data_IF_387774599395
#
_entry.id   IF_387774599395
#
_cell.length_a   1.000
_cell.length_b   1.000
_cell.length_c   1.000
_cell.angle_alpha   90.00
_cell.angle_beta   90.00
_cell.angle_gamma   90.00
#
_symmetry.space_group_name_H-M   'P 1'
#
loop_
_entity.id
_entity.type
_entity.pdbx_description
1 polymer ?
#
# COMPACT_ATOMS: atom_id res chain seq x y z
N UNK A 1 -4.32 14.80 -9.51
CA UNK A 1 -5.10 14.14 -10.18
C UNK A 1 -3.95 12.47 -10.06
N UNK A 2 -4.87 11.05 -9.44
CA UNK A 2 -4.09 10.09 -9.28
C UNK A 2 -3.17 9.65 -11.11
N UNK A 3 -2.13 9.46 -11.11
CA UNK A 3 -1.74 9.20 -12.24
C UNK A 3 -2.29 7.66 -13.02
N UNK A 4 -2.67 6.84 -12.02
CA UNK A 4 -2.93 5.72 -11.90
C UNK A 4 -4.57 4.93 -11.68
N UNK A 5 -5.26 4.85 -12.09
CA UNK A 5 -6.84 4.45 -11.45
C UNK A 5 -6.88 3.07 -12.19
N UNK A 6 -6.58 2.20 -11.14
CA UNK A 6 -7.42 0.54 -11.37
C UNK A 6 -8.94 0.70 -11.23
N UNK A 7 -9.12 0.11 -12.96
CA UNK A 7 -10.63 0.18 -13.07
C UNK A 7 -10.95 -0.67 -13.06
N UNK A 8 -10.31 -2.40 -12.99
CA UNK A 8 -11.12 -3.40 -13.07
C UNK A 8 -9.68 -4.52 -12.86
N UNK A 9 -9.99 -5.29 -12.05
CA UNK A 9 -9.05 -6.67 -11.79
C UNK A 9 -9.71 -7.90 -12.21
N UNK A 10 -9.66 -9.06 -13.11
CA UNK A 10 -9.84 -10.02 -13.13
C UNK A 10 -9.33 -11.33 -12.81
N UNK A 11 -9.75 -12.05 -11.69
CA UNK A 11 -9.20 -13.41 -11.76
C UNK A 11 -9.40 -14.48 -12.69
N UNK A 12 -8.13 -15.21 -13.50
CA UNK A 12 -8.05 -15.53 -14.86
C UNK A 12 -7.66 -17.17 -14.02
N UNK A 13 -8.29 -18.40 -14.78
CA UNK A 13 -7.75 -19.57 -14.12
C UNK A 13 -8.25 -20.18 -12.98
N UNK A 14 -9.28 -19.71 -11.79
CA UNK A 14 -9.81 -20.09 -10.96
C UNK A 14 -11.00 -20.36 -10.62
N UNK A 15 -10.57 -21.82 -10.16
CA UNK A 15 -9.92 -22.32 -9.15
C UNK A 15 -9.15 -23.02 -9.94
N UNK A 16 -7.19 -23.20 -9.42
CA UNK A 16 -6.70 -23.80 -10.46
C UNK A 16 -5.49 -24.09 -9.27
N UNK A 17 -5.28 -25.35 -10.10
CA UNK A 17 -3.80 -26.10 -9.10
C UNK A 17 -3.08 -25.19 -8.47
N UNK A 18 -2.18 -25.42 -7.52
CA UNK A 18 -1.11 -24.68 -6.83
C UNK A 18 -0.01 -23.88 -7.67
N UNK A 19 0.31 -25.02 -8.27
CA UNK A 19 1.40 -25.08 -9.22
C UNK A 19 1.51 -23.81 -10.23
N UNK A 20 -0.10 -23.66 -10.81
CA UNK A 20 -0.18 -22.85 -11.98
C UNK A 20 0.09 -21.42 -11.49
N UNK A 21 0.78 -20.69 -12.15
CA UNK A 21 1.13 -19.63 -12.39
C UNK A 21 -0.19 -18.80 -11.72
N UNK A 22 -0.23 -17.24 -11.50
CA UNK A 22 -1.12 -17.02 -10.98
C UNK A 22 -1.44 -15.98 -12.14
N UNK A 23 -2.83 -15.66 -12.37
CA UNK A 23 -2.91 -15.21 -13.69
C UNK A 23 -4.46 -13.99 -13.38
N UNK A 24 -4.29 -12.84 -13.76
CA UNK A 24 -4.70 -11.96 -13.45
C UNK A 24 -5.14 -10.70 -14.74
N UNK A 25 -6.42 -10.06 -15.17
CA UNK A 25 -6.62 -9.56 -16.41
C UNK A 25 -6.83 -8.21 -15.26
N UNK A 26 -5.31 -6.92 -14.96
CA UNK A 26 -5.67 -6.14 -14.63
C UNK A 26 -6.34 -4.59 -15.48
N UNK A 27 -7.41 -3.85 -15.41
CA UNK A 27 -7.58 -2.78 -16.60
C UNK A 27 -7.00 -2.04 -15.56
N UNK A 28 -6.47 -0.75 -16.06
CA UNK A 28 -6.35 0.31 -15.20
C UNK A 28 -6.28 1.24 -16.42
N UNK A 29 -6.57 2.61 -15.93
CA UNK A 29 -6.55 3.77 -16.61
C UNK A 29 -4.82 4.22 -16.45
N UNK A 30 -3.56 3.95 -17.07
CA UNK A 30 -2.79 4.42 -16.82
C UNK A 30 -2.45 5.85 -18.18
N UNK A 31 -1.67 6.73 -18.10
CA UNK A 31 -1.05 7.64 -18.78
C UNK A 31 0.38 7.44 -19.15
N UNK A 32 0.94 6.22 -18.37
CA UNK A 32 2.21 5.86 -18.54
C UNK A 32 2.35 4.51 -18.78
N UNK A 33 3.34 3.49 -19.19
CA UNK A 33 3.26 2.17 -19.04
C UNK A 33 4.03 1.96 -17.25
N UNK A 34 4.03 0.69 -16.95
CA UNK A 34 4.72 0.46 -16.07
C UNK A 34 5.33 -0.96 -16.38
N UNK A 35 6.57 -1.18 -15.40
CA UNK A 35 7.31 -3.21 -15.92
C UNK A 35 6.99 -3.42 -13.94
N UNK A 36 6.64 -4.82 -14.08
CA UNK A 36 6.58 -5.67 -12.82
C UNK A 36 7.05 -6.59 -13.30
N UNK A 37 7.88 -7.15 -11.90
CA UNK A 37 7.83 -8.78 -12.60
C UNK A 37 6.77 -9.75 -11.40
N UNK A 38 6.53 -11.26 -11.36
CA UNK A 38 5.25 -12.12 -10.94
C UNK A 38 6.17 -12.45 -9.38
N UNK A 39 5.32 -12.79 -8.41
CA UNK A 39 6.11 -13.15 -7.00
C UNK A 39 6.51 -14.74 -7.07
N UNK A 40 7.79 -14.49 -6.40
CA UNK A 40 8.66 -16.12 -6.14
C UNK A 40 8.16 -16.63 -5.53
N UNK A 41 7.79 -17.85 -6.12
CA UNK A 41 6.91 -19.16 -4.92
C UNK A 41 7.90 -20.03 -4.16
N UNK A 42 9.52 -19.81 -5.02
CA UNK A 42 10.52 -20.25 -3.58
C UNK A 42 10.45 -19.72 -2.29
N UNK A 43 9.86 -18.56 -2.15
CA UNK A 43 9.61 -18.05 -0.97
C UNK A 43 8.52 -18.20 0.13
N UNK A 44 7.99 -19.08 -0.30
CA UNK A 44 6.74 -19.33 0.51
C UNK A 44 7.01 -21.01 1.50
N UNK A 45 6.60 -20.89 2.53
CA UNK A 45 7.19 -21.37 3.70
C UNK A 45 6.51 -22.88 3.53
N UNK A 46 6.51 -24.06 3.73
CA UNK A 46 5.66 -24.70 3.58
C UNK A 46 4.48 -25.21 4.63
N UNK A 47 4.89 -24.72 5.53
CA UNK A 47 3.92 -24.58 6.27
C UNK A 47 2.47 -23.75 6.21
N UNK A 48 2.98 -22.84 5.77
CA UNK A 48 1.62 -21.48 5.44
C UNK A 48 1.32 -21.90 3.88
N UNK A 49 1.09 -23.10 3.35
CA UNK A 49 0.72 -23.74 2.24
C UNK A 49 -0.78 -23.41 2.34
N UNK A 50 -1.27 -24.46 3.19
CA UNK A 50 -2.71 -24.80 3.51
C UNK A 50 -3.41 -23.86 4.14
N UNK A 51 -4.63 -23.52 3.53
CA UNK A 51 -5.48 -22.63 5.05
C UNK A 51 -5.27 -21.01 3.86
N UNK A 52 -5.99 -20.66 4.88
CA UNK A 52 -5.80 -19.10 4.46
C UNK A 52 -4.83 -18.02 4.27
N UNK A 53 -4.28 -17.58 3.18
CA UNK A 53 -3.44 -16.64 3.21
C UNK A 53 -3.93 -15.18 2.46
N UNK A 54 -3.03 -14.37 1.92
CA UNK A 54 -3.36 -12.55 1.38
C UNK A 54 -2.55 -12.46 0.51
N UNK A 55 -3.06 -12.16 -1.14
CA UNK A 55 -1.80 -11.57 -2.01
C UNK A 55 -2.46 -10.27 -1.83
N UNK A 56 -1.07 -9.57 -1.97
CA UNK A 56 -1.20 -8.22 -1.90
C UNK A 56 -0.47 -7.89 -3.33
N UNK A 57 -1.65 -7.35 -4.20
CA UNK A 57 -1.48 -6.08 -5.65
C UNK A 57 -0.64 -4.90 -4.84
N UNK A 58 0.35 -4.05 -4.75
CA UNK A 58 1.17 -2.82 -4.72
C UNK A 58 0.96 -2.37 -5.91
N UNK A 59 1.04 -0.95 -5.81
CA UNK A 59 0.75 0.28 -6.95
C UNK A 59 2.19 0.95 -5.98
N UNK A 60 3.17 1.91 -6.80
CA UNK A 60 4.22 2.72 -6.24
C UNK A 60 4.16 3.26 -7.40
N UNK A 61 4.11 5.06 -6.62
CA UNK A 61 4.66 6.27 -7.59
C UNK A 61 5.87 6.50 -7.00
N UNK A 62 6.97 6.71 -7.62
CA UNK A 62 8.33 7.48 -7.29
C UNK A 62 8.55 6.81 -6.19
N UNK A 63 8.80 5.07 -5.79
CA UNK A 63 9.19 4.56 -4.42
C UNK A 63 8.20 4.89 -3.32
N UNK A 64 6.70 5.87 -3.91
CA UNK A 64 5.73 5.77 -2.63
C UNK A 64 4.83 4.60 -3.18
N UNK A 65 4.11 4.04 -1.86
CA UNK A 65 2.82 3.20 -2.33
C UNK A 65 2.11 4.15 -2.19
N UNK A 66 0.75 4.01 -3.06
CA UNK A 66 -0.44 4.72 -3.22
C UNK A 66 -1.86 3.81 -3.21
N UNK A 67 -1.82 2.54 -3.28
CA UNK A 67 -2.37 1.78 -3.14
C UNK A 67 -2.22 0.32 -3.22
N UNK A 68 -3.13 -0.66 -2.14
CA UNK A 68 -2.97 -1.68 -2.25
C UNK A 68 -4.32 -2.16 -2.45
N UNK A 69 -4.41 -3.46 -3.31
CA UNK A 69 -5.43 -4.32 -3.52
C UNK A 69 -5.66 -5.34 -2.72
N UNK A 70 -5.48 -6.09 -1.79
CA UNK A 70 -5.69 -7.56 -0.94
C UNK A 70 -6.76 -8.60 -1.49
N UNK A 71 -6.21 -9.70 -2.18
CA UNK A 71 -7.27 -10.94 -1.76
C UNK A 71 -7.21 -11.97 -0.41
N UNK A 72 -8.30 -12.75 -0.23
CA UNK A 72 -7.84 -13.70 0.46
C UNK A 72 -8.05 -14.49 -0.63
N UNK A 73 -7.06 -15.42 0.08
CA UNK A 73 -6.66 -16.88 -0.71
C UNK A 73 -7.13 -17.85 0.10
N UNK A 74 -7.62 -18.82 -0.12
CA UNK A 74 -7.78 -19.91 0.46
C UNK A 74 -7.24 -21.53 -0.64
N UNK A 75 -6.23 -22.29 0.43
CA UNK A 75 -5.45 -22.95 -0.09
C UNK A 75 -6.15 -24.34 0.35
N UNK A 76 -6.68 -25.03 -0.45
CA UNK A 76 -7.17 -26.74 0.23
C UNK A 76 -7.18 -27.62 -0.55
N UNK A 77 -6.79 -28.96 0.02
CA UNK A 77 -7.03 -29.79 -1.16
C UNK A 77 -8.47 -30.18 -2.26
N UNK A 78 -7.69 -30.74 -2.94
CA UNK A 78 -9.05 -31.21 -3.88
C UNK A 78 -9.80 -32.04 -3.38
N UNK A 79 -9.07 -32.89 -3.18
CA UNK A 79 -9.88 -33.86 -2.29
C UNK A 79 -10.49 -33.95 -0.74
N UNK A 80 -11.99 -34.35 -0.56
CA UNK A 80 -12.43 -34.16 0.52
C UNK A 80 -11.91 -34.92 1.72
N UNK A 81 -11.27 -36.51 1.74
CA UNK A 81 -11.01 -36.97 2.68
C UNK A 81 -9.37 -36.35 2.78
N UNK A 82 -8.58 -36.13 2.32
CA UNK A 82 -7.33 -35.07 2.33
C UNK A 82 -7.58 -33.38 3.31
N UNK A 83 -9.07 -33.28 2.92
CA UNK A 83 -9.23 -31.91 4.21
C UNK A 83 -9.95 -32.37 5.58
N UNK A 84 -11.00 -33.76 5.50
CA UNK A 84 -10.78 -34.03 6.82
C UNK A 84 -9.33 -34.54 7.77
N UNK A 85 -8.88 -35.20 6.75
CA UNK A 85 -7.41 -35.82 7.59
C UNK A 85 -6.01 -35.48 6.74
N UNK A 86 -5.53 -34.59 7.00
CA UNK A 86 -4.80 -33.90 6.35
C UNK A 86 -3.40 -34.61 6.43
N UNK A 87 -2.48 -35.51 5.79
CA UNK A 87 -1.23 -35.67 5.90
C UNK A 87 -0.30 -34.87 7.15
N UNK A 88 0.95 -35.60 7.45
CA UNK A 88 1.81 -35.24 8.24
C UNK A 88 2.97 -33.96 7.10
N UNK A 89 2.76 -34.46 5.80
CA UNK A 89 3.28 -33.73 4.98
C UNK A 89 2.74 -33.45 3.59
N UNK A 90 2.87 -32.15 3.66
CA UNK A 90 2.04 -31.61 2.51
C UNK A 90 2.13 -32.32 1.37
N UNK A 91 0.80 -32.43 0.44
CA UNK A 91 1.08 -33.06 -0.72
C UNK A 91 0.77 -31.88 -2.14
N UNK A 92 1.39 -30.92 -2.47
CA UNK A 92 1.39 -29.65 -2.83
C UNK A 92 0.49 -30.09 -4.16
N UNK A 93 0.51 -31.38 -5.24
CA UNK A 93 0.33 -31.18 -6.39
C UNK A 93 -1.16 -31.70 -6.04
N UNK A 94 -1.73 -31.38 -4.84
CA UNK A 94 -3.63 -31.85 -4.52
C UNK A 94 -3.54 -30.76 -3.91
N UNK A 95 -2.93 -29.89 -3.78
CA UNK A 95 -3.85 -28.32 -3.65
C UNK A 95 -4.24 -27.49 -4.91
N UNK A 96 -5.27 -27.02 -4.41
CA UNK A 96 -5.93 -25.84 -5.14
C UNK A 96 -6.43 -24.85 -4.20
N UNK A 97 -5.71 -23.60 -5.20
CA UNK A 97 -5.76 -22.29 -5.00
C UNK A 97 -7.30 -21.86 -5.47
N UNK A 98 -8.10 -21.10 -3.87
CA UNK A 98 -9.25 -20.33 -4.50
C UNK A 98 -9.04 -18.66 -3.92
N UNK A 99 -8.74 -17.89 -5.14
CA UNK A 99 -8.75 -16.96 -4.76
C UNK A 99 -10.51 -16.28 -5.06
N UNK A 100 -10.69 -15.17 -3.38
CA UNK A 100 -11.55 -14.33 -3.36
C UNK A 100 -11.83 -13.16 -4.18
N UNK A 101 -11.93 -13.16 -5.32
CA UNK A 101 -11.69 -12.30 -6.21
C UNK A 101 -13.27 -10.87 -6.13
N UNK A 102 -14.01 -11.32 -5.85
CA UNK A 102 -15.70 -10.79 -5.57
C UNK A 102 -15.30 -9.74 -4.26
N UNK A 103 -14.74 -10.26 -3.33
CA UNK A 103 -14.26 -9.33 -2.10
C UNK A 103 -12.70 -8.34 -1.88
N UNK A 104 -12.53 -7.73 -2.93
CA UNK A 104 -10.95 -7.55 -2.25
C UNK A 104 -10.92 -6.07 -1.66
N UNK A 105 -9.94 -6.28 -0.43
CA UNK A 105 -9.63 -5.31 0.17
C UNK A 105 -8.69 -4.51 -0.34
N UNK A 106 -9.03 -2.78 -0.87
CA UNK A 106 -8.89 -1.99 -1.24
C UNK A 106 -8.04 -0.87 0.09
N UNK A 107 -6.81 -0.72 0.24
CA UNK A 107 -5.89 0.41 0.85
C UNK A 107 -5.92 1.63 0.01
N UNK A 108 -5.73 2.73 0.28
CA UNK A 108 -5.23 3.91 -0.45
C UNK A 108 -4.38 4.80 0.63
N UNK A 109 -3.28 5.00 0.03
CA UNK A 109 -2.30 5.92 0.70
C UNK A 109 -2.05 7.39 -0.08
N UNK A 110 -2.22 8.38 0.89
CA UNK A 110 -2.16 9.82 0.16
C UNK A 110 -0.56 9.86 -0.26
N UNK A 111 -0.13 9.72 -1.27
CA UNK A 111 0.77 10.37 -1.85
C UNK A 111 0.66 11.60 -2.73
N UNK A 112 2.05 12.34 -3.11
CA UNK A 112 2.44 13.58 -4.01
C UNK A 112 2.29 13.02 -5.71
N UNK A 113 1.76 13.25 -6.37
CA UNK A 113 2.18 12.56 -7.63
C UNK A 113 2.54 13.72 -8.49
N UNK A 114 3.02 14.89 -7.83
CA UNK A 114 3.83 16.21 -8.39
C UNK A 114 4.54 16.73 -8.16
N UNK A 115 6.11 15.67 -7.36
CA UNK A 115 6.17 16.99 -6.67
C UNK A 115 7.00 17.87 -7.07
N UNK A 116 6.68 19.28 -6.71
CA UNK A 116 7.43 20.29 -7.19
C UNK A 116 8.70 20.92 -6.91
N UNK A 117 9.69 20.17 -8.02
CA UNK A 117 11.21 20.85 -8.14
C UNK A 117 11.57 21.99 -7.18
N UNK A 118 11.04 23.08 -6.58
CA UNK A 118 11.01 23.80 -5.78
C UNK A 118 11.15 23.40 -4.18
N UNK A 119 10.84 22.34 -3.81
CA UNK A 119 10.77 21.89 -2.65
C UNK A 119 12.03 21.51 -1.99
N UNK A 120 13.12 20.94 -2.27
CA UNK A 120 14.46 21.27 -2.12
C UNK A 120 15.75 21.84 -1.55
N UNK A 121 14.57 22.93 -1.12
CA UNK A 121 15.45 24.10 -0.93
C UNK A 121 15.49 25.18 0.49
N UNK A 122 15.49 24.60 1.65
CA UNK A 122 16.31 24.56 3.08
C UNK A 122 14.77 25.73 3.54
N UNK A 123 14.19 24.78 4.66
CA UNK A 123 13.63 25.44 6.24
C UNK A 123 15.33 25.51 6.87
N UNK A 124 15.59 26.79 7.21
CA UNK A 124 16.31 27.13 7.93
C UNK A 124 15.67 27.33 9.11
N UNK A 125 16.46 26.02 10.72
CA UNK A 125 16.15 25.95 11.49
C UNK A 125 16.26 27.56 12.32
N UNK A 126 15.09 28.29 12.78
CA UNK A 126 14.52 29.52 13.21
C UNK A 126 15.73 29.20 14.70
N UNK A 127 16.83 30.71 14.85
CA UNK A 127 17.26 30.19 16.77
C UNK A 127 15.85 30.62 17.49
N UNK A 128 15.82 30.00 18.92
CA UNK A 128 14.99 30.41 19.39
C UNK A 128 15.39 31.83 20.18
N UNK A 129 14.27 32.65 19.99
CA UNK A 129 13.92 34.26 20.25
C UNK A 129 14.60 34.30 22.09
N UNK A 130 15.79 35.00 22.34
CA UNK A 130 15.51 35.05 23.75
C UNK A 130 15.07 35.68 24.03
N UNK A 131 14.44 36.39 25.48
CA UNK A 131 13.79 37.35 26.05
C UNK A 131 14.54 38.77 26.43
N UNK A 132 14.84 39.54 25.54
CA UNK A 132 15.89 40.87 26.01
C UNK A 132 14.86 42.00 27.01
N UNK A 133 15.45 42.31 28.57
CA UNK A 133 14.86 42.99 29.14
C UNK A 133 15.67 44.30 29.58
N UNK A 134 15.07 45.16 28.68
CA UNK A 134 15.84 46.52 29.33
C UNK A 134 15.25 47.66 29.61
N UNK A 135 14.65 47.87 30.57
CA UNK A 135 14.34 49.64 31.67
C UNK A 135 15.13 50.98 31.03
N UNK A 136 13.88 51.67 31.10
CA UNK A 136 14.18 53.18 31.03
C UNK A 136 14.70 54.00 30.22
N UNK A 137 13.62 55.03 29.90
CA UNK A 137 13.48 56.44 30.34
C UNK A 137 12.99 57.68 29.79
N UNK A 138 12.25 57.99 30.30
CA UNK A 138 11.13 59.26 30.17
C UNK A 138 12.20 60.49 30.01
N UNK A 139 11.69 61.91 29.35
CA UNK A 139 10.71 62.50 29.85
C UNK A 139 10.21 63.69 29.03
N UNK A 140 9.05 63.76 29.89
CA UNK A 140 8.20 65.18 29.78
C UNK A 140 7.58 66.28 28.49
N UNK A 141 6.44 65.72 28.35
CA UNK A 141 5.71 67.14 29.07
C UNK A 141 5.25 68.07 27.87
N UNK A 142 3.66 68.43 27.35
CA UNK A 142 3.00 69.70 27.97
C UNK A 142 1.33 69.35 27.93
N UNK A 143 0.60 70.03 28.68
CA UNK A 143 -1.22 70.59 28.66
C UNK A 143 -2.23 69.46 28.15
N UNK A 144 -2.47 69.38 28.50
CA UNK A 144 -4.42 69.22 29.03
C UNK A 144 -5.33 70.68 28.37
N UNK A 145 -6.29 70.65 29.11
CA UNK A 145 -7.43 69.73 28.85
C UNK A 145 -8.31 70.06 28.13
N UNK A 146 -9.82 69.39 28.51
CA UNK A 146 -10.99 69.56 28.26
C UNK A 146 -12.28 70.07 27.07
N UNK A 147 -13.10 69.27 26.90
CA UNK A 147 -14.15 69.10 27.71
C UNK A 147 -14.72 67.90 26.59
#
# INVERSE_FOLDING_TARGET
MSAVNITNVTVLDNPTAFLSPFQFEISYECLVPLEDDPPDPTKIREEDIIGVTVLLLTCSYMGQEFIRVGYYVNNDYDDEQLREEPPPTVLIDRVQRNILADKPRVTKFPINFHPDPSENGGQQQQPPVLPENHTGEEPQSVQQPKC
#
